data_IF_252854163382
#
_entry.id   IF_252854163382
#
_cell.length_a   1.000
_cell.length_b   1.000
_cell.length_c   1.000
_cell.angle_alpha   90.00
_cell.angle_beta   90.00
_cell.angle_gamma   90.00
#
_symmetry.space_group_name_H-M   'P 1'
#
loop_
_entity.id
_entity.type
_entity.pdbx_description
1 polymer ?
#
# COMPACT_ATOMS: atom_id res chain seq x y z
N UNK A 1 -13.76 8.16 -9.49
CA UNK A 1 -12.29 7.84 -10.11
C UNK A 1 -11.00 7.63 -9.92
N UNK A 2 -10.58 6.82 -9.57
CA UNK A 2 -9.20 7.62 -9.24
C UNK A 2 -8.24 7.41 -10.32
N UNK A 3 -7.20 8.25 -10.12
CA UNK A 3 -5.90 8.71 -11.44
C UNK A 3 -4.83 8.43 -10.48
N UNK A 4 -3.31 7.78 -11.14
CA UNK A 4 -2.41 8.27 -10.81
C UNK A 4 -1.08 8.07 -12.19
N UNK A 5 -0.53 8.99 -12.04
CA UNK A 5 0.88 9.30 -12.86
C UNK A 5 2.31 9.48 -12.02
N UNK A 6 2.90 8.82 -13.07
CA UNK A 6 4.75 8.86 -13.07
C UNK A 6 4.86 9.78 -14.06
N UNK A 7 6.02 10.36 -13.64
CA UNK A 7 6.55 11.57 -14.92
C UNK A 7 7.65 11.73 -14.47
N UNK A 8 8.90 11.90 -15.58
CA UNK A 8 10.21 12.14 -15.47
C UNK A 8 10.70 13.00 -16.95
N UNK A 9 10.99 14.32 -16.18
CA UNK A 9 11.86 14.90 -16.99
C UNK A 9 12.17 15.82 -15.52
N UNK A 10 13.35 16.60 -15.51
CA UNK A 10 14.08 17.04 -14.75
C UNK A 10 14.06 17.07 -13.38
N UNK A 11 13.68 16.14 -12.94
CA UNK A 11 13.08 15.27 -11.78
C UNK A 11 12.10 14.27 -12.42
N UNK A 12 11.94 13.40 -10.94
CA UNK A 12 10.75 12.82 -10.75
C UNK A 12 9.56 12.78 -10.17
N UNK A 13 8.20 12.87 -10.39
CA UNK A 13 7.48 13.12 -9.65
C UNK A 13 6.69 12.09 -9.80
N UNK A 14 5.27 11.93 -9.08
CA UNK A 14 4.76 10.53 -9.32
C UNK A 14 3.25 11.17 -7.88
N UNK A 15 2.10 11.44 -8.70
CA UNK A 15 0.92 11.83 -8.27
C UNK A 15 -0.25 11.08 -8.23
N UNK A 16 -1.35 11.43 -7.66
CA UNK A 16 -2.76 10.84 -7.31
C UNK A 16 -3.59 11.38 -7.17
N UNK A 17 -5.06 11.62 -7.96
CA UNK A 17 -6.11 11.85 -7.20
C UNK A 17 -6.72 10.88 -6.38
N UNK A 18 -6.94 11.08 -5.20
CA UNK A 18 -8.36 10.00 -4.53
C UNK A 18 -9.69 10.95 -4.70
N UNK A 19 -10.29 10.39 -5.15
CA UNK A 19 -11.75 10.26 -5.61
C UNK A 19 -12.51 9.42 -5.00
N UNK A 20 -13.31 9.87 -4.27
CA UNK A 20 -14.11 8.79 -3.50
C UNK A 20 -15.57 9.44 -2.70
N UNK A 21 -16.81 9.08 -2.71
CA UNK A 21 -17.55 9.76 -2.84
C UNK A 21 -17.95 10.44 -1.45
N UNK A 22 -17.39 10.10 -0.31
CA UNK A 22 -16.71 10.27 0.96
C UNK A 22 -15.73 10.72 1.48
N UNK A 23 -15.12 10.97 2.26
CA UNK A 23 -13.85 11.17 3.33
C UNK A 23 -14.22 9.97 4.18
N UNK A 24 -13.49 9.21 4.13
CA UNK A 24 -12.84 8.19 5.78
C UNK A 24 -12.23 8.83 6.70
N UNK A 25 -11.82 10.15 6.84
CA UNK A 25 -11.19 11.28 7.70
C UNK A 25 -9.28 10.61 7.17
N UNK A 26 -8.73 10.72 5.71
CA UNK A 26 -7.75 10.42 5.19
C UNK A 26 -7.18 11.77 5.82
N UNK A 27 -6.01 11.08 6.18
CA UNK A 27 -4.64 12.53 6.55
C UNK A 27 -3.25 12.10 6.20
N UNK A 28 -2.54 12.76 6.35
CA UNK A 28 -0.87 12.57 5.36
C UNK A 28 -0.04 12.50 7.21
N UNK A 29 0.40 11.39 6.85
CA UNK A 29 0.49 10.07 7.39
C UNK A 29 2.30 9.44 7.60
N UNK A 30 3.21 9.99 8.70
CA UNK A 30 4.44 9.93 8.62
C UNK A 30 4.28 8.57 9.08
N UNK A 31 5.35 7.48 8.46
CA UNK A 31 5.28 6.19 9.40
C UNK A 31 7.03 6.37 9.52
N UNK A 32 7.43 6.02 10.47
CA UNK A 32 8.99 6.13 11.14
C UNK A 32 9.60 4.76 10.90
N UNK A 33 10.76 4.65 10.75
CA UNK A 33 11.88 3.46 10.49
C UNK A 33 11.67 2.09 11.53
N UNK A 34 11.07 2.86 12.88
CA UNK A 34 11.15 1.65 13.61
C UNK A 34 9.58 1.46 14.12
N UNK A 35 8.47 1.86 13.59
CA UNK A 35 7.21 1.66 13.46
C UNK A 35 6.48 0.15 13.76
N UNK A 36 6.01 -0.60 14.50
CA UNK A 36 5.87 -2.03 13.95
C UNK A 36 4.69 -2.03 13.18
N UNK A 37 5.04 -2.89 12.19
CA UNK A 37 4.04 -3.55 11.23
C UNK A 37 4.37 -5.01 12.06
N UNK A 38 2.65 -5.79 11.49
CA UNK A 38 2.35 -6.66 11.65
C UNK A 38 1.59 -7.48 11.01
N UNK A 39 2.61 -7.84 9.79
CA UNK A 39 2.05 -8.54 8.38
C UNK A 39 1.80 -9.51 8.59
N UNK A 40 0.63 -10.21 7.94
CA UNK A 40 -0.19 -11.26 8.48
C UNK A 40 0.33 -12.68 7.16
N UNK A 41 1.27 -11.99 6.02
CA UNK A 41 2.29 -13.71 5.65
C UNK A 41 3.51 -13.26 6.31
N UNK A 42 3.89 -12.22 6.92
CA UNK A 42 5.60 -12.03 7.31
C UNK A 42 5.89 -11.70 8.51
N UNK A 43 5.00 -11.76 9.53
CA UNK A 43 4.97 -11.24 11.21
C UNK A 43 5.57 -10.04 11.29
N UNK A 44 5.85 -9.95 12.01
CA UNK A 44 6.08 -8.90 12.92
C UNK A 44 7.30 -7.74 12.31
N UNK A 45 7.22 -6.60 11.81
CA UNK A 45 8.70 -6.13 11.03
C UNK A 45 9.01 -4.55 11.92
N UNK A 46 9.96 -3.83 12.20
CA UNK A 46 10.11 -2.57 13.16
C UNK A 46 11.48 -2.62 12.70
N UNK A 47 11.79 -3.22 11.37
CA UNK A 47 13.39 -2.25 11.17
C UNK A 47 13.52 -2.23 9.30
N UNK A 48 12.33 -1.02 9.14
CA UNK A 48 12.10 -1.00 7.47
C UNK A 48 12.42 0.83 7.24
N UNK A 49 12.08 0.92 6.14
CA UNK A 49 12.32 2.07 5.59
C UNK A 49 11.09 2.88 6.00
N UNK A 50 11.52 4.42 6.51
CA UNK A 50 10.55 5.12 6.45
C UNK A 50 9.36 5.62 5.25
N UNK A 51 8.29 5.91 5.67
CA UNK A 51 7.48 6.10 4.85
C UNK A 51 6.31 7.45 4.82
N UNK A 52 5.87 7.88 3.79
CA UNK A 52 4.78 9.28 3.51
C UNK A 52 4.20 8.94 3.14
N UNK A 53 2.79 9.32 3.51
CA UNK A 53 1.91 9.20 2.24
C UNK A 53 0.16 9.23 3.06
N UNK A 54 -0.97 9.43 2.03
CA UNK A 54 -2.06 9.94 2.23
C UNK A 54 -2.76 8.03 2.86
N UNK A 55 -3.29 8.36 4.15
CA UNK A 55 -3.78 7.27 4.87
C UNK A 55 -5.38 7.41 5.60
N UNK A 56 -5.91 6.44 6.03
CA UNK A 56 -6.55 6.35 7.24
C UNK A 56 -6.57 5.75 8.48
N UNK A 57 -6.24 6.18 9.51
CA UNK A 57 -5.62 5.76 10.59
C UNK A 57 -6.73 4.99 11.05
N UNK A 58 -6.47 3.64 11.47
CA UNK A 58 -7.67 2.62 12.07
C UNK A 58 -6.96 2.20 13.01
N UNK A 59 -7.51 2.30 14.32
CA UNK A 59 -6.81 1.70 15.59
C UNK A 59 -5.02 1.81 15.26
N UNK A 60 -4.41 3.09 15.31
CA UNK A 60 -3.17 2.84 15.34
C UNK A 60 -1.62 2.27 13.94
N UNK A 61 -3.03 1.54 13.04
CA UNK A 61 -2.46 1.12 11.63
C UNK A 61 -3.10 1.80 10.53
N UNK A 62 -1.88 2.46 10.17
CA UNK A 62 -2.02 3.06 8.53
C UNK A 62 -1.99 2.70 7.74
N UNK A 63 -4.01 2.92 6.97
CA UNK A 63 -4.28 2.11 6.17
C UNK A 63 -4.04 2.64 4.93
N UNK A 64 -3.12 2.85 4.48
CA UNK A 64 -2.57 4.11 3.20
C UNK A 64 -3.26 3.56 1.75
N UNK A 65 -3.53 4.82 1.22
CA UNK A 65 -4.24 4.66 -0.08
C UNK A 65 -3.02 4.94 -1.07
N UNK A 66 -2.08 5.84 -1.00
CA UNK A 66 -0.83 5.90 -1.65
C UNK A 66 0.18 6.35 -0.65
N UNK A 67 1.52 6.23 -0.79
CA UNK A 67 2.63 6.24 -0.34
C UNK A 67 3.89 6.63 -1.03
N UNK A 68 5.17 7.25 -0.17
CA UNK A 68 6.75 7.16 -0.92
C UNK A 68 7.24 6.43 -0.29
N UNK A 69 8.35 5.68 0.28
CA UNK A 69 9.46 5.53 0.78
C UNK A 69 10.41 6.64 1.13
N UNK A 70 11.66 6.44 2.24
CA UNK A 70 12.99 7.10 2.09
C UNK A 70 13.65 7.16 0.81
N UNK A 71 13.69 6.01 -0.06
CA UNK A 71 14.20 5.35 -1.00
C UNK A 71 13.69 6.02 -2.70
N UNK A 72 12.37 6.89 -1.78
CA UNK A 72 12.06 7.35 -3.26
C UNK A 72 10.96 6.13 -4.20
N UNK A 73 10.97 4.89 -4.12
CA UNK A 73 9.47 4.17 -4.31
C UNK A 73 8.53 4.67 -3.69
N UNK A 74 7.85 4.85 -4.91
CA UNK A 74 6.04 5.48 -4.68
C UNK A 74 5.20 4.07 -5.20
N UNK A 75 4.19 4.24 -4.43
CA UNK A 75 2.58 3.48 -4.57
C UNK A 75 1.89 3.82 -4.59
N UNK A 76 0.44 3.80 -5.53
CA UNK A 76 -0.51 4.16 -4.75
C UNK A 76 -1.69 3.20 -5.60
N UNK A 77 -2.82 2.90 -4.60
CA UNK A 77 -3.84 2.05 -4.86
C UNK A 77 -5.06 2.58 -5.61
N UNK A 78 -6.01 1.84 -6.75
CA UNK A 78 -6.55 2.61 -7.57
C UNK A 78 -7.82 1.49 -7.22
N UNK A 79 -9.28 2.27 -7.43
CA UNK A 79 -9.97 1.83 -7.12
C UNK A 79 -10.69 0.57 -8.57
N UNK A 80 -10.66 -0.97 -8.44
CA UNK A 80 -11.03 -1.70 -9.62
C UNK A 80 -12.29 -2.91 -9.18
N UNK A 81 -13.06 -2.33 -8.50
CA UNK A 81 -14.62 -3.32 -8.52
C UNK A 81 -14.61 -4.02 -8.92
N UNK A 82 -14.52 -4.25 -10.22
CA UNK A 82 -15.35 -5.17 -11.28
C UNK A 82 -14.26 -6.43 -11.69
N UNK A 83 -12.99 -5.79 -11.54
CA UNK A 83 -11.77 -6.95 -11.96
C UNK A 83 -11.07 -7.56 -11.01
N UNK A 84 -11.02 -6.55 -9.82
CA UNK A 84 -9.68 -7.42 -9.03
C UNK A 84 -10.81 -8.81 -8.35
N UNK A 85 -9.48 -9.88 -8.19
CA UNK A 85 -9.88 -11.16 -8.05
C UNK A 85 -8.36 -11.25 -6.62
N UNK A 86 -8.80 -11.66 -5.43
CA UNK A 86 -8.11 -12.25 -4.61
C UNK A 86 -7.96 -13.47 -3.75
N UNK A 87 -6.96 -14.12 -3.83
CA UNK A 87 -7.08 -15.95 -3.07
C UNK A 87 -8.75 -15.19 -2.28
N UNK A 88 -9.37 -16.29 -2.18
CA UNK A 88 -10.07 -16.89 -0.91
C UNK A 88 -9.67 -17.66 0.23
N UNK A 89 -7.96 -17.60 0.07
CA UNK A 89 -7.28 -18.70 0.86
C UNK A 89 -6.47 -17.51 1.75
N UNK A 90 -7.06 -17.67 3.18
CA UNK A 90 -6.44 -16.32 3.91
C UNK A 90 -4.72 -16.76 4.63
N UNK A 91 -4.64 -18.04 4.49
CA UNK A 91 -3.58 -18.94 5.14
C UNK A 91 -1.80 -18.61 4.51
N UNK A 92 -1.20 -17.54 4.67
CA UNK A 92 0.26 -17.29 3.70
C UNK A 92 0.03 -16.37 2.71
N UNK A 93 -1.16 -15.82 2.47
CA UNK A 93 -1.22 -14.26 1.65
C UNK A 93 -1.43 -13.46 2.44
N UNK A 94 -1.08 -12.60 2.03
CA UNK A 94 -0.75 -11.04 2.32
C UNK A 94 -2.30 -10.11 2.06
N UNK A 95 -2.63 -9.59 2.57
CA UNK A 95 -3.56 -8.70 3.24
C UNK A 95 -3.51 -7.35 1.92
N UNK A 96 -4.78 -7.34 1.36
CA UNK A 96 -4.70 -5.93 0.41
C UNK A 96 -4.25 -4.56 0.88
N UNK A 97 -4.55 -4.53 2.64
CA UNK A 97 -3.87 -3.00 3.22
C UNK A 97 -3.03 -3.17 3.11
N UNK A 98 -2.11 -3.86 3.39
CA UNK A 98 -1.01 -4.23 4.14
C UNK A 98 0.16 -3.92 2.77
N UNK A 99 -0.54 -4.65 1.68
CA UNK A 99 0.35 -4.24 0.11
C UNK A 99 1.68 -3.01 0.21
N UNK A 100 0.79 -2.09 0.65
CA UNK A 100 1.68 -0.27 0.35
C UNK A 100 2.63 -0.28 1.45
N UNK A 101 2.01 -0.45 2.85
CA UNK A 101 3.31 -1.11 3.87
C UNK A 101 4.47 -1.91 3.63
N UNK A 102 4.25 -3.22 2.90
CA UNK A 102 4.86 -3.68 3.00
C UNK A 102 5.83 -3.76 1.83
N UNK A 103 5.42 -3.34 0.67
CA UNK A 103 6.36 -3.15 -0.77
C UNK A 103 7.22 -1.82 0.07
N UNK A 104 7.01 -0.85 0.83
CA UNK A 104 7.61 0.65 0.59
C UNK A 104 8.65 0.30 2.04
N UNK A 105 8.36 -0.78 2.85
CA UNK A 105 9.11 -1.17 3.97
C UNK A 105 10.51 -2.42 3.54
N UNK A 106 10.50 -2.96 2.56
CA UNK A 106 11.19 -3.92 2.08
C UNK A 106 11.97 -3.77 1.03
N UNK A 107 11.20 -2.51 0.28
CA UNK A 107 11.87 -2.42 -1.41
C UNK A 107 12.35 -0.57 -1.78
N UNK A 108 13.39 -0.70 -1.90
CA UNK A 108 14.30 0.36 -2.26
C UNK A 108 13.83 1.20 -3.74
N UNK A 109 13.20 -0.13 -4.41
CA UNK A 109 12.93 0.51 -5.90
C UNK A 109 12.29 -0.40 -6.51
N UNK A 110 12.02 -0.04 -7.64
CA UNK A 110 10.83 -1.23 -8.43
C UNK A 110 11.95 -2.07 -9.02
N UNK A 111 13.06 -2.56 -8.69
CA UNK A 111 13.43 -4.25 -9.12
C UNK A 111 13.12 -5.07 -7.79
N UNK A 112 13.34 -4.60 -6.78
CA UNK A 112 13.57 -5.12 -5.60
C UNK A 112 11.11 -5.32 -5.08
N UNK A 113 10.76 -4.47 -5.78
CA UNK A 113 9.59 -4.24 -5.74
C UNK A 113 8.71 -5.37 -6.01
N UNK A 114 9.20 -5.75 -7.76
CA UNK A 114 9.07 -6.80 -9.06
C UNK A 114 9.34 -8.21 -8.10
N UNK A 115 10.97 -8.56 -7.54
CA UNK A 115 10.90 -9.60 -6.82
C UNK A 115 9.98 -10.15 -5.99
N UNK A 116 9.68 -8.99 -4.92
CA UNK A 116 8.99 -9.34 -3.60
C UNK A 116 7.85 -9.47 -4.42
N UNK A 117 6.79 -8.99 -5.44
CA UNK A 117 5.73 -9.05 -5.78
C UNK A 117 5.16 -10.65 -6.44
N UNK A 118 6.34 -11.25 -7.13
CA UNK A 118 6.77 -12.56 -7.55
C UNK A 118 6.00 -13.77 -6.84
N UNK A 119 6.30 -13.18 -5.54
CA UNK A 119 6.12 -14.16 -4.21
C UNK A 119 5.33 -14.47 -3.74
N UNK A 120 4.39 -12.89 -3.47
CA UNK A 120 3.46 -12.86 -2.33
C UNK A 120 1.66 -13.64 -3.33
N UNK A 121 0.78 -13.74 -2.38
CA UNK A 121 -0.24 -13.95 -3.00
C UNK A 121 -0.94 -13.00 -2.41
N UNK A 122 -2.15 -12.23 -3.07
CA UNK A 122 -3.04 -11.79 -2.35
C UNK A 122 -4.86 -11.64 -2.02
N UNK A 123 -4.58 -11.91 -0.34
CA UNK A 123 -5.91 -12.87 -0.19
C UNK A 123 -6.98 -11.57 0.11
N UNK A 124 -8.12 -12.15 0.36
CA UNK A 124 -9.15 -11.74 0.32
C UNK A 124 -9.69 -11.95 2.24
N UNK A 125 -8.80 -11.01 2.52
CA UNK A 125 -8.49 -10.27 4.05
C UNK A 125 -8.82 -8.43 4.35
N UNK A 126 -10.06 -8.96 5.44
CA UNK A 126 -10.78 -7.78 5.86
C UNK A 126 -9.62 -7.20 6.84
N UNK A 127 -9.80 -5.56 6.94
CA UNK A 127 -9.05 -5.48 7.88
C UNK A 127 -9.55 -5.94 9.33
N UNK A 128 -11.21 -5.60 9.42
CA UNK A 128 -12.63 -5.31 10.52
C UNK A 128 -13.45 -5.88 9.34
N UNK A 129 -14.60 -5.95 10.26
CA UNK A 129 -15.50 -6.26 9.92
C UNK A 129 -16.37 -5.01 9.20
N UNK A 130 -15.98 -4.16 9.37
CA UNK A 130 -16.51 -3.06 8.89
C UNK A 130 -15.51 -2.28 7.81
N UNK A 131 -14.41 -2.51 7.64
CA UNK A 131 -13.40 -2.40 6.44
C UNK A 131 -12.71 -4.01 5.86
N UNK A 132 -13.81 -4.42 4.88
CA UNK A 132 -13.45 -5.29 4.00
C UNK A 132 -12.36 -4.85 3.03
N UNK A 133 -12.01 -5.99 2.60
CA UNK A 133 -10.68 -6.14 1.21
C UNK A 133 -11.31 -5.44 0.25
N UNK A 134 -10.70 -4.12 0.15
CA UNK A 134 -11.10 -3.28 -1.08
C UNK A 134 -10.29 -3.72 -1.92
N UNK A 135 -11.03 -3.49 -3.06
CA UNK A 135 -10.66 -4.40 -4.21
C UNK A 135 -9.71 -3.13 -5.66
N UNK A 136 -8.76 -3.41 -5.69
CA UNK A 136 -8.09 -2.58 -6.18
C UNK A 136 -7.02 -2.86 -6.81
N UNK A 137 -6.47 -2.23 -7.54
CA UNK A 137 -4.95 -2.68 -8.60
C UNK A 137 -4.04 -1.37 -8.29
N UNK A 138 -2.75 -1.45 -8.67
CA UNK A 138 -1.46 -0.35 -7.80
C UNK A 138 -0.97 0.12 -8.87
N UNK A 139 -0.24 1.04 -8.94
CA UNK A 139 0.87 1.55 -9.67
C UNK A 139 2.00 2.18 -8.58
N UNK A 140 3.30 1.03 -9.41
CA UNK A 140 4.79 1.23 -8.20
C UNK A 140 5.31 2.70 -9.51
N UNK A 141 6.61 3.25 -8.75
CA UNK A 141 6.86 4.35 -9.70
C UNK A 141 8.53 4.23 -8.91
N UNK A 142 9.55 4.85 -9.41
CA UNK A 142 10.77 5.80 -8.94
C UNK A 142 11.72 6.44 -9.79
#
# INVERSE_FOLDING_TARGET
MCTAAAYRKNGFYFGRNLDYEMSYGEEIVITPRNFRFDFTAYGADAAHYAMIGTAHMAGGYPLYYDAANEKGLCIAGLNFVKSASYSERTNGCTATFELIPLVLAKCADIGEARELLSEITLGNIPFSEQLPAAKLHWILAD
#
